data_IF_976465998353
#
_entry.id   IF_976465998353
#
_cell.length_a   1.000
_cell.length_b   1.000
_cell.length_c   1.000
_cell.angle_alpha   90.00
_cell.angle_beta   90.00
_cell.angle_gamma   90.00
#
_symmetry.space_group_name_H-M   'P 1'
#
loop_
_entity.id
_entity.type
_entity.pdbx_description
1 polymer ?
#
# COMPACT_ATOMS: atom_id res chain seq x y z
N UNK A 1 -7.53 -47.20 76.57
CA UNK A 1 -8.26 -46.37 75.56
C UNK A 1 -8.94 -45.75 75.73
N UNK A 2 -8.13 -44.40 75.46
CA UNK A 2 -8.69 -43.32 74.84
C UNK A 2 -9.83 -42.38 75.19
N UNK A 3 -8.92 -41.53 76.16
CA UNK A 3 -8.84 -39.87 76.43
C UNK A 3 -10.30 -39.24 75.49
N UNK A 4 -10.61 -38.95 75.79
CA UNK A 4 -11.03 -37.22 75.81
C UNK A 4 -10.30 -35.94 75.20
N UNK A 5 -10.55 -35.34 74.04
CA UNK A 5 -10.63 -33.91 74.45
C UNK A 5 -10.56 -33.06 72.83
N UNK A 6 -10.94 -31.80 72.99
CA UNK A 6 -11.29 -31.19 71.37
C UNK A 6 -10.58 -29.90 71.87
N UNK A 7 -11.43 -28.99 70.24
CA UNK A 7 -11.34 -27.98 70.31
C UNK A 7 -9.68 -27.54 69.11
N UNK A 8 -10.09 -26.28 67.90
CA UNK A 8 -9.53 -26.17 66.54
C UNK A 8 -9.00 -25.32 66.97
N UNK A 9 -7.83 -24.69 66.26
CA UNK A 9 -7.69 -23.31 65.47
C UNK A 9 -6.97 -23.14 64.14
N UNK A 10 -7.00 -22.24 63.11
CA UNK A 10 -6.54 -22.12 61.81
C UNK A 10 -4.59 -21.71 62.01
N UNK A 11 -4.43 -22.30 60.89
CA UNK A 11 -2.75 -21.60 60.06
C UNK A 11 -2.72 -22.39 58.88
N UNK A 12 -2.90 -22.09 57.63
CA UNK A 12 -1.72 -22.10 56.59
C UNK A 12 -0.42 -22.32 56.80
N UNK A 13 0.44 -23.38 55.88
CA UNK A 13 1.12 -22.90 55.41
C UNK A 13 1.21 -23.18 53.91
N UNK A 14 1.49 -22.29 52.79
CA UNK A 14 1.56 -21.93 51.66
C UNK A 14 2.74 -22.84 51.01
N UNK A 15 2.98 -23.72 50.78
CA UNK A 15 3.91 -24.24 49.82
C UNK A 15 3.46 -26.00 49.04
N UNK A 16 4.17 -25.79 48.04
CA UNK A 16 5.13 -26.71 47.04
C UNK A 16 3.75 -28.60 46.62
N UNK A 17 3.29 -28.44 45.66
CA UNK A 17 3.97 -29.30 44.46
C UNK A 17 2.97 -29.00 43.26
N UNK A 18 3.72 -28.72 42.23
CA UNK A 18 4.39 -30.07 41.14
C UNK A 18 3.12 -30.62 40.02
N UNK A 19 2.91 -29.30 38.99
CA UNK A 19 2.76 -30.09 37.52
C UNK A 19 2.83 -29.58 36.80
N UNK A 20 4.17 -28.97 36.54
CA UNK A 20 4.93 -28.19 35.41
C UNK A 20 4.37 -28.81 34.12
N UNK A 21 3.08 -29.47 33.61
CA UNK A 21 2.88 -29.27 32.34
C UNK A 21 3.57 -28.86 30.95
N UNK A 22 4.76 -29.44 30.94
CA UNK A 22 5.81 -29.14 30.01
C UNK A 22 4.89 -29.91 28.80
N UNK A 23 4.32 -28.73 28.08
CA UNK A 23 4.07 -29.07 27.00
C UNK A 23 5.18 -29.10 25.59
N UNK A 24 5.73 -30.28 25.49
CA UNK A 24 6.10 -31.13 24.66
C UNK A 24 5.93 -30.98 22.99
N UNK A 25 6.39 -29.21 22.65
CA UNK A 25 6.52 -28.88 21.29
C UNK A 25 6.91 -30.22 20.65
N UNK A 26 6.16 -30.72 19.95
CA UNK A 26 6.80 -31.57 18.45
C UNK A 26 7.97 -31.02 17.72
N UNK A 27 8.88 -31.73 16.57
CA UNK A 27 9.61 -31.31 16.18
C UNK A 27 8.93 -30.81 14.60
N UNK A 28 7.58 -30.02 14.71
CA UNK A 28 7.38 -29.73 13.23
C UNK A 28 6.72 -28.30 13.61
N UNK A 29 8.04 -27.28 14.09
CA UNK A 29 7.76 -25.86 13.34
C UNK A 29 7.96 -25.75 12.23
N UNK A 30 6.87 -26.28 12.00
CA UNK A 30 6.00 -25.75 10.52
C UNK A 30 5.65 -24.07 10.10
N UNK A 31 5.72 -23.65 9.34
CA UNK A 31 5.52 -22.07 9.45
C UNK A 31 3.99 -22.41 9.65
N UNK A 32 3.59 -21.98 10.93
CA UNK A 32 2.11 -21.83 10.78
C UNK A 32 1.19 -20.20 10.43
N UNK A 33 0.43 -20.25 9.33
CA UNK A 33 -0.01 -19.15 8.62
C UNK A 33 -0.74 -18.26 9.65
N UNK A 34 -0.13 -17.20 9.92
CA UNK A 34 -1.13 -16.73 10.26
C UNK A 34 -2.33 -15.92 9.80
N UNK A 35 -3.69 -16.90 10.12
CA UNK A 35 -4.49 -16.89 9.45
C UNK A 35 -5.94 -15.14 10.07
N UNK A 36 -5.15 -14.75 10.90
CA UNK A 36 -5.99 -13.28 11.30
C UNK A 36 -5.59 -12.45 9.96
N UNK A 37 -3.85 -12.32 9.69
CA UNK A 37 -3.87 -11.50 8.87
C UNK A 37 -4.67 -12.05 7.16
N UNK A 38 -4.52 -13.18 7.19
CA UNK A 38 -5.18 -13.87 5.84
C UNK A 38 -6.49 -13.27 5.81
N UNK A 39 -7.17 -13.19 6.88
CA UNK A 39 -8.99 -12.69 7.13
C UNK A 39 -9.05 -11.35 6.68
N UNK A 40 -7.51 -10.91 7.22
CA UNK A 40 -7.98 -9.23 6.61
C UNK A 40 -7.04 -8.43 5.73
N UNK A 41 -6.92 -9.38 4.85
CA UNK A 41 -6.47 -8.87 3.84
C UNK A 41 -7.80 -9.23 2.67
N UNK A 42 -8.43 -10.49 3.11
CA UNK A 42 -9.53 -11.10 2.17
C UNK A 42 -10.67 -9.69 2.33
N UNK A 43 -10.95 -9.24 3.82
CA UNK A 43 -11.86 -7.93 4.17
C UNK A 43 -11.35 -7.04 3.54
N UNK A 44 -10.18 -6.83 3.31
CA UNK A 44 -10.13 -5.29 2.42
C UNK A 44 -9.88 -5.44 0.96
N UNK A 45 -9.95 -6.37 0.27
CA UNK A 45 -10.60 -6.65 -0.68
C UNK A 45 -11.69 -6.97 -0.99
N UNK A 46 -12.59 -7.38 -0.13
CA UNK A 46 -14.12 -7.46 -0.12
C UNK A 46 -14.52 -5.94 0.00
N UNK A 47 -13.86 -5.21 0.49
CA UNK A 47 -14.12 -3.86 0.79
C UNK A 47 -14.16 -3.19 -0.30
N UNK A 48 -12.48 -3.37 -0.94
CA UNK A 48 -12.18 -2.63 -2.35
C UNK A 48 -13.60 -3.42 -3.54
N UNK A 49 -13.97 -4.19 -3.36
CA UNK A 49 -15.25 -4.13 -4.25
C UNK A 49 -16.46 -3.79 -4.06
N UNK A 50 -16.73 -3.64 -2.71
CA UNK A 50 -17.88 -2.96 -2.20
C UNK A 50 -17.78 -1.67 -2.84
N UNK A 51 -16.46 -0.85 -2.54
CA UNK A 51 -16.64 0.78 -2.84
C UNK A 51 -16.38 0.80 -4.18
N UNK A 52 -16.20 0.48 -4.95
CA UNK A 52 -15.87 0.26 -6.42
C UNK A 52 -17.27 0.28 -6.89
N UNK A 53 -18.10 -1.33 -6.45
CA UNK A 53 -19.74 -1.00 -7.06
C UNK A 53 -20.64 -0.25 -6.53
N UNK A 54 -20.62 -0.35 -5.13
CA UNK A 54 -21.75 0.26 -4.72
C UNK A 54 -21.29 1.81 -4.52
N UNK A 55 -20.07 2.25 -4.50
CA UNK A 55 -19.00 3.62 -4.35
C UNK A 55 -20.72 5.18 -5.25
N UNK A 56 -20.97 4.68 -6.66
CA UNK A 56 -21.53 5.38 -7.16
C UNK A 56 -22.73 5.89 -6.62
N UNK A 57 -23.49 4.92 -5.82
CA UNK A 57 -24.83 5.20 -5.27
C UNK A 57 -24.93 6.18 -4.13
N UNK A 58 -23.62 5.67 -3.38
CA UNK A 58 -23.68 5.66 -2.01
C UNK A 58 -22.35 6.78 -1.71
N UNK A 59 -22.56 8.46 -1.58
CA UNK A 59 -21.63 9.13 -1.48
C UNK A 59 -20.88 8.71 -0.15
N UNK A 60 -20.68 8.00 1.21
CA UNK A 60 -20.61 7.88 2.02
C UNK A 60 -19.29 6.80 1.96
N UNK A 61 -19.62 5.84 1.15
CA UNK A 61 -18.70 5.05 0.78
C UNK A 61 -17.55 5.62 -0.36
N UNK A 62 -18.00 6.32 -1.05
CA UNK A 62 -17.03 6.72 -2.86
C UNK A 62 -15.90 7.45 -1.86
N UNK A 63 -15.42 7.59 -2.86
CA UNK A 63 -13.67 8.55 -2.83
C UNK A 63 -14.36 9.79 -2.54
N UNK A 64 -13.16 10.25 -1.43
CA UNK A 64 -13.60 12.01 -1.53
C UNK A 64 -13.05 12.79 -2.73
N UNK A 65 -13.69 13.48 -3.56
CA UNK A 65 -13.10 14.31 -4.66
C UNK A 65 -11.77 14.85 -4.80
N UNK A 66 -11.37 15.36 -3.37
CA UNK A 66 -10.12 15.59 -3.35
C UNK A 66 -9.67 15.88 -1.84
N UNK A 67 -10.30 16.79 -1.54
CA UNK A 67 -10.17 16.88 0.41
C UNK A 67 -11.36 16.22 0.63
N UNK A 68 -11.13 15.52 1.84
CA UNK A 68 -11.39 14.14 2.96
C UNK A 68 -11.13 13.02 2.74
N UNK A 69 -12.08 12.54 3.88
CA UNK A 69 -11.77 11.07 3.95
C UNK A 69 -12.97 10.20 3.71
N UNK A 70 -12.96 9.21 3.19
CA UNK A 70 -14.08 8.27 2.48
C UNK A 70 -13.97 7.05 3.41
N UNK A 71 -14.76 5.76 3.24
CA UNK A 71 -14.49 4.47 3.86
C UNK A 71 -13.47 4.09 2.65
N UNK A 72 -13.55 4.28 1.00
CA UNK A 72 -12.81 3.73 0.08
C UNK A 72 -11.56 4.63 0.03
N UNK A 73 -10.73 5.46 0.51
CA UNK A 73 -9.56 5.94 0.60
C UNK A 73 -8.59 4.80 1.89
N UNK A 74 -9.11 4.44 2.60
CA UNK A 74 -8.16 3.14 3.56
C UNK A 74 -8.45 1.98 3.21
N UNK A 75 -9.02 1.88 2.24
CA UNK A 75 -8.49 0.65 1.29
C UNK A 75 -7.11 0.01 1.06
N UNK A 76 -6.51 1.24 0.31
CA UNK A 76 -4.98 1.06 0.00
C UNK A 76 -4.74 1.08 0.89
N UNK A 77 -4.63 1.70 2.12
CA UNK A 77 -3.52 1.76 3.60
C UNK A 77 -3.48 0.76 3.97
N UNK A 78 -5.25 -0.18 4.33
CA UNK A 78 -4.50 -1.44 5.02
C UNK A 78 -3.97 -2.37 4.01
N UNK A 79 -4.56 -2.10 2.60
CA UNK A 79 -3.44 -3.17 1.98
C UNK A 79 -2.25 -3.41 2.28
N UNK A 80 -1.68 -2.25 2.17
CA UNK A 80 -0.01 -1.87 1.92
C UNK A 80 0.23 -2.71 3.66
N UNK A 81 -0.53 -2.06 4.49
CA UNK A 81 -0.30 -2.39 5.83
C UNK A 81 0.25 -3.68 5.71
N UNK A 82 -0.92 -4.45 5.44
CA UNK A 82 -0.86 -5.84 5.42
C UNK A 82 0.25 -6.71 4.48
N UNK A 83 0.32 -6.04 3.66
CA UNK A 83 1.91 -6.82 3.07
C UNK A 83 2.81 -5.99 3.62
N UNK A 84 2.86 -4.91 4.09
CA UNK A 84 3.79 -4.88 5.49
C UNK A 84 4.40 -5.94 6.29
N UNK A 85 3.60 -5.93 7.07
CA UNK A 85 3.37 -7.49 8.20
C UNK A 85 3.70 -8.47 7.64
N UNK A 86 3.06 -8.93 6.91
CA UNK A 86 3.96 -9.54 5.14
C UNK A 86 5.20 -9.63 5.40
N UNK A 87 6.46 -9.02 4.99
CA UNK A 87 7.59 -8.81 4.43
C UNK A 87 8.11 -9.42 6.01
N UNK A 88 7.53 -8.43 7.30
CA UNK A 88 8.59 -8.85 7.69
C UNK A 88 8.56 -9.81 8.74
N UNK A 89 6.93 -10.82 8.57
CA UNK A 89 7.18 -12.01 8.95
C UNK A 89 7.90 -13.06 8.17
N UNK A 90 7.86 -12.83 7.07
CA UNK A 90 8.59 -13.72 6.27
C UNK A 90 9.84 -13.86 6.04
N UNK A 91 10.58 -12.70 5.83
CA UNK A 91 11.71 -12.48 6.25
C UNK A 91 12.59 -12.47 7.38
N UNK A 92 11.61 -12.04 8.75
CA UNK A 92 12.93 -12.12 10.25
C UNK A 92 13.63 -13.40 10.30
N UNK A 93 12.88 -14.42 9.43
CA UNK A 93 14.05 -15.79 9.93
C UNK A 93 14.44 -16.41 8.32
N UNK A 94 14.79 -15.40 7.46
CA UNK A 94 15.74 -15.75 6.66
C UNK A 94 16.88 -16.31 6.30
N UNK A 95 17.30 -17.53 6.63
CA UNK A 95 18.48 -17.97 6.55
C UNK A 95 19.42 -17.72 6.12
N UNK A 96 19.01 -17.38 4.27
CA UNK A 96 19.93 -17.46 2.95
C UNK A 96 19.21 -16.14 2.86
N UNK A 97 19.86 -14.85 2.60
CA UNK A 97 19.55 -13.98 2.25
C UNK A 97 19.74 -13.49 0.77
N UNK A 98 20.39 -14.32 0.08
CA UNK A 98 20.66 -14.66 -1.68
C UNK A 98 19.00 -14.90 -1.86
N UNK A 99 19.02 -15.92 -1.90
CA UNK A 99 17.44 -17.01 -2.15
C UNK A 99 16.49 -15.81 -1.73
N UNK A 100 16.24 -15.34 -0.34
CA UNK A 100 15.57 -14.25 0.21
C UNK A 100 15.35 -13.09 -1.48
N UNK A 101 16.13 -13.04 -1.02
CA UNK A 101 16.20 -11.24 -2.28
C UNK A 101 16.05 -11.76 -4.04
N UNK A 102 16.56 -13.39 -4.16
CA UNK A 102 15.79 -13.84 -5.63
C UNK A 102 14.32 -14.08 -5.45
N UNK A 103 13.83 -14.72 -4.44
CA UNK A 103 12.29 -14.56 -4.15
C UNK A 103 11.86 -13.72 -4.67
N UNK A 104 12.35 -12.45 -3.69
CA UNK A 104 11.74 -10.97 -3.93
C UNK A 104 11.68 -10.40 -5.33
N UNK A 105 12.55 -10.57 -5.98
CA UNK A 105 12.99 -10.28 -7.40
C UNK A 105 11.70 -10.64 -8.70
N UNK A 106 11.73 -12.10 -8.16
CA UNK A 106 11.23 -12.83 -9.10
C UNK A 106 9.36 -12.35 -8.85
N UNK A 107 8.72 -12.15 -7.42
CA UNK A 107 7.70 -11.99 -7.14
C UNK A 107 7.28 -10.45 -7.58
N UNK A 108 8.28 -9.52 -7.84
CA UNK A 108 8.27 -8.13 -7.34
C UNK A 108 8.37 -8.05 -9.30
N UNK A 109 8.52 -8.82 -9.94
CA UNK A 109 8.31 -9.03 -11.68
C UNK A 109 7.43 -9.28 -11.83
N UNK A 110 6.92 -10.43 -11.12
CA UNK A 110 5.71 -10.71 -11.76
C UNK A 110 4.51 -10.06 -11.59
N UNK A 111 4.48 -9.74 -10.38
CA UNK A 111 2.94 -8.27 -10.22
C UNK A 111 3.89 -7.30 -11.22
N UNK A 112 5.05 -6.72 -11.03
CA UNK A 112 4.73 -5.52 -11.90
C UNK A 112 4.62 -5.70 -13.67
N UNK A 113 4.69 -7.01 -14.83
CA UNK A 113 4.35 -7.53 -15.50
C UNK A 113 2.92 -7.81 -15.39
N UNK A 114 2.12 -8.31 -14.48
CA UNK A 114 1.02 -9.01 -14.28
C UNK A 114 0.20 -7.36 -14.36
N UNK A 115 0.73 -6.17 -13.51
CA UNK A 115 -0.25 -5.22 -13.45
C UNK A 115 0.22 -4.30 -14.86
N UNK A 116 1.45 -4.79 -15.70
CA UNK A 116 1.18 -3.78 -17.33
C UNK A 116 0.20 -4.69 -18.14
N UNK A 117 0.21 -6.20 -17.89
CA UNK A 117 -0.88 -6.65 -18.72
C UNK A 117 -2.20 -5.85 -18.37
N UNK A 118 -2.76 -6.32 -17.12
CA UNK A 118 -4.24 -5.72 -16.84
C UNK A 118 -4.62 -4.30 -17.12
N UNK A 119 -3.33 -3.39 -17.24
CA UNK A 119 -3.49 -1.75 -17.90
C UNK A 119 -3.34 -1.22 -18.83
N UNK A 120 -2.33 -2.27 -19.34
CA UNK A 120 -2.32 -1.97 -20.98
C UNK A 120 -2.70 -2.65 -21.97
N UNK A 121 -4.16 -1.98 -21.82
CA UNK A 121 -5.46 -2.34 -23.08
C UNK A 121 -5.60 -3.69 -23.21
N UNK A 122 -5.13 -4.51 -22.57
CA UNK A 122 -5.24 -6.48 -22.91
C UNK A 122 -6.83 -6.64 -22.74
N UNK A 123 -7.33 -5.38 -21.89
CA UNK A 123 -8.59 -5.78 -21.23
C UNK A 123 -9.53 -4.53 -21.90
N UNK A 124 -10.01 -4.08 -22.35
CA UNK A 124 -11.34 -3.39 -22.54
C UNK A 124 -12.34 -3.23 -21.63
N UNK A 125 -13.15 -2.42 -21.16
CA UNK A 125 -14.10 -2.70 -19.91
C UNK A 125 -15.01 -3.32 -20.60
N UNK A 126 -16.30 -3.82 -19.51
CA UNK A 126 -16.84 -4.98 -19.45
C UNK A 126 -18.28 -4.93 -20.55
N UNK A 127 -17.61 -3.54 -21.15
CA UNK A 127 -18.80 -3.46 -22.61
C UNK A 127 -18.07 -3.25 -23.80
N UNK A 128 -16.91 -3.33 -23.64
CA UNK A 128 -15.72 -3.22 -25.25
C UNK A 128 -15.27 -4.55 -25.69
N UNK A 129 -15.77 -4.64 -26.71
CA UNK A 129 -15.03 -5.70 -27.41
C UNK A 129 -13.91 -5.43 -27.92
N UNK A 130 -13.40 -4.46 -27.95
CA UNK A 130 -12.26 -4.27 -28.99
C UNK A 130 -10.50 -4.46 -28.04
N UNK A 131 -9.98 -5.82 -28.78
CA UNK A 131 -8.93 -5.97 -28.32
C UNK A 131 -7.84 -5.61 -29.44
N UNK A 132 -6.61 -4.75 -28.07
CA UNK A 132 -5.40 -4.21 -28.99
C UNK A 132 -4.66 -3.73 -27.47
N UNK A 133 -3.13 -3.70 -27.93
CA UNK A 133 -2.38 -2.90 -26.88
C UNK A 133 -2.22 -1.40 -27.69
N UNK A 134 -2.89 -0.44 -27.57
CA UNK A 134 -2.69 0.95 -27.15
C UNK A 134 -1.25 1.20 -26.55
N UNK A 135 -0.59 1.40 -27.34
CA UNK A 135 1.41 1.72 -26.45
C UNK A 135 1.58 3.04 -26.51
N UNK A 136 0.86 3.84 -27.04
CA UNK A 136 0.47 5.26 -26.74
C UNK A 136 -0.63 5.39 -25.21
N UNK A 137 -1.40 4.54 -25.23
CA UNK A 137 -1.78 4.49 -23.64
C UNK A 137 -1.80 4.26 -22.82
N UNK A 138 -0.93 3.03 -23.12
CA UNK A 138 -0.06 2.20 -21.37
C UNK A 138 -0.02 3.51 -20.12
N UNK A 139 -0.77 2.51 -18.85
CA UNK A 139 -0.24 3.22 -18.13
C UNK A 139 1.00 1.89 -17.46
N UNK A 140 1.88 3.38 -17.35
CA UNK A 140 3.50 2.49 -16.83
C UNK A 140 4.23 2.70 -15.64
N UNK A 141 3.11 3.55 -14.80
CA UNK A 141 3.03 3.71 -13.09
C UNK A 141 1.56 3.59 -12.65
N UNK A 142 0.98 1.95 -12.58
CA UNK A 142 -0.23 1.64 -12.40
C UNK A 142 -0.07 1.40 -10.57
N UNK A 143 -1.22 0.71 -10.54
CA UNK A 143 -1.05 0.51 -8.84
C UNK A 143 -0.21 -0.54 -8.31
N UNK A 144 -0.94 -1.37 -9.02
CA UNK A 144 0.15 -2.75 -9.28
C UNK A 144 1.53 -2.76 -8.99
N UNK A 145 2.16 -2.07 -10.17
CA UNK A 145 3.73 -0.99 -10.28
C UNK A 145 3.58 -0.48 -9.27
N UNK A 146 3.20 0.23 -8.77
CA UNK A 146 3.81 1.03 -7.26
C UNK A 146 3.77 0.21 -6.11
N UNK A 147 2.91 -0.83 -6.48
CA UNK A 147 2.82 -1.94 -5.10
C UNK A 147 3.57 -2.56 -4.78
N UNK A 148 4.46 -3.40 -6.37
CA UNK A 148 5.63 -3.94 -6.76
C UNK A 148 7.12 -2.96 -6.33
N UNK A 149 7.03 -1.88 -6.66
CA UNK A 149 8.50 -1.18 -6.43
C UNK A 149 8.28 -1.07 -4.75
N UNK A 150 7.23 -0.70 -4.18
CA UNK A 150 6.82 -0.41 -2.57
C UNK A 150 7.51 -1.74 -1.70
N UNK A 151 6.87 -2.88 -2.20
CA UNK A 151 6.96 -4.45 -2.06
C UNK A 151 8.70 -4.39 -1.83
N UNK A 152 9.05 -4.24 -3.51
CA UNK A 152 10.50 -4.69 -3.29
C UNK A 152 11.68 -4.33 -2.71
N UNK A 153 11.12 -2.49 -2.31
CA UNK A 153 11.99 -1.57 -1.36
C UNK A 153 11.78 -2.06 0.30
N UNK A 154 11.10 -2.52 0.42
CA UNK A 154 10.67 -2.75 2.10
C UNK A 154 11.24 -4.21 2.23
N UNK A 155 10.77 -5.04 1.51
CA UNK A 155 11.43 -6.05 1.30
C UNK A 155 13.18 -6.33 1.29
N UNK A 156 14.28 -5.66 0.56
CA UNK A 156 15.43 -5.32 0.53
C UNK A 156 15.64 -5.05 1.55
N UNK A 157 15.26 -3.58 2.53
CA UNK A 157 15.25 -3.11 3.96
C UNK A 157 15.19 -4.30 4.58
N UNK A 158 14.21 -4.97 4.56
CA UNK A 158 14.34 -6.33 5.50
C UNK A 158 15.37 -6.99 5.73
N UNK A 159 15.46 -7.45 4.37
CA UNK A 159 16.89 -8.55 4.47
C UNK A 159 18.11 -8.24 4.29
N UNK A 160 18.35 -6.92 4.43
CA UNK A 160 19.64 -6.42 4.47
C UNK A 160 19.85 -5.52 5.79
N UNK A 161 18.90 -4.62 6.11
CA UNK A 161 19.11 -3.47 7.25
C UNK A 161 19.13 -4.49 8.43
N UNK A 162 18.26 -5.37 8.64
CA UNK A 162 18.05 -5.61 9.53
C UNK A 162 19.13 -6.70 10.67
N UNK A 163 19.80 -5.89 11.26
CA UNK A 163 20.57 -6.51 12.51
C UNK A 163 20.48 -7.64 13.19
N UNK A 164 21.40 -8.80 13.47
CA UNK A 164 20.70 -9.93 14.30
C UNK A 164 20.82 -9.71 15.50
N UNK A 165 20.68 -8.84 16.51
CA UNK A 165 20.32 -8.38 17.54
C UNK A 165 18.94 -8.90 18.38
N UNK A 166 19.72 -9.59 19.04
CA UNK A 166 18.71 -10.13 19.96
C UNK A 166 17.86 -8.97 21.27
N UNK A 167 16.72 -8.56 21.44
CA UNK A 167 15.60 -7.51 21.65
C UNK A 167 15.42 -7.80 23.30
N UNK A 168 16.19 -7.55 24.27
CA UNK A 168 15.78 -8.05 25.57
C UNK A 168 15.45 -6.56 26.20
N UNK A 169 15.65 -5.99 25.26
CA UNK A 169 15.08 -4.31 25.96
C UNK A 169 14.64 -3.04 24.83
N UNK A 170 13.82 -2.15 25.34
CA UNK A 170 13.44 -0.93 24.09
C UNK A 170 14.42 -0.47 23.33
N UNK A 171 15.68 -0.33 24.13
CA UNK A 171 16.88 0.27 23.25
C UNK A 171 17.02 -0.68 22.36
N UNK A 172 17.40 -1.58 22.60
CA UNK A 172 17.72 -2.67 21.81
C UNK A 172 16.57 -2.82 20.06
N UNK A 173 15.21 -2.62 21.02
CA UNK A 173 14.32 -2.60 19.81
C UNK A 173 14.71 -1.44 18.83
N UNK A 174 14.63 -0.11 19.27
CA UNK A 174 15.42 0.98 18.89
C UNK A 174 16.95 0.86 18.07
N UNK A 175 17.59 0.10 18.54
CA UNK A 175 18.90 0.30 17.79
C UNK A 175 18.51 -0.61 16.73
N UNK A 176 18.11 -1.97 16.73
CA UNK A 176 17.22 -3.07 15.71
C UNK A 176 16.75 -2.32 14.45
N UNK A 177 16.10 -1.58 14.68
CA UNK A 177 15.20 -1.19 13.23
C UNK A 177 15.78 0.54 13.07
N UNK A 178 16.58 1.08 14.02
CA UNK A 178 17.55 2.59 13.23
C UNK A 178 17.22 2.56 12.03
N UNK A 179 18.11 1.72 11.55
CA UNK A 179 18.47 2.16 10.02
C UNK A 179 17.57 2.44 9.31
N UNK A 180 16.48 1.36 9.19
CA UNK A 180 15.25 1.61 8.69
C UNK A 180 13.86 2.82 9.01
N UNK A 181 14.04 3.58 9.86
CA UNK A 181 13.72 4.24 10.77
C UNK A 181 14.60 6.07 10.22
N UNK A 182 15.35 5.95 9.88
CA UNK A 182 16.33 6.59 9.34
C UNK A 182 16.08 7.11 7.96
N UNK A 183 15.79 6.09 7.36
CA UNK A 183 15.63 5.95 5.31
C UNK A 183 14.07 6.39 5.28
N UNK A 184 13.09 5.94 5.96
CA UNK A 184 11.93 6.68 6.55
C UNK A 184 11.91 7.84 6.18
N UNK A 185 12.16 8.36 7.56
CA UNK A 185 12.28 9.63 7.84
C UNK A 185 12.59 10.61 6.96
N UNK A 186 13.95 9.92 6.44
CA UNK A 186 14.72 10.67 4.80
C UNK A 186 13.52 10.69 4.08
N UNK A 187 13.10 9.83 3.37
CA UNK A 187 11.99 9.47 2.27
C UNK A 187 10.99 10.57 2.49
N UNK A 188 10.49 10.86 3.87
CA UNK A 188 9.14 11.50 3.96
C UNK A 188 9.36 12.82 3.92
N UNK A 189 10.71 13.19 4.32
CA UNK A 189 11.35 14.88 4.36
C UNK A 189 11.29 15.27 2.82
N UNK A 190 12.04 14.39 2.34
CA UNK A 190 12.38 14.26 0.95
C UNK A 190 11.43 14.70 0.05
N UNK A 191 10.12 13.76 0.13
CA UNK A 191 8.54 13.52 -0.21
C UNK A 191 7.96 15.15 0.04
N UNK A 192 8.28 15.08 1.82
CA UNK A 192 7.73 16.66 1.79
C UNK A 192 8.38 18.07 1.64
N UNK A 193 9.28 17.95 1.00
CA UNK A 193 10.71 18.73 0.57
C UNK A 193 9.74 19.27 -0.93
N UNK A 194 9.87 18.10 -2.00
CA UNK A 194 9.01 17.91 -2.56
C UNK A 194 8.16 18.65 -3.07
N UNK A 195 7.02 17.99 -2.37
CA UNK A 195 5.47 17.85 -2.70
C UNK A 195 5.05 19.69 -2.25
N UNK A 196 5.71 20.56 -1.36
CA UNK A 196 5.64 22.05 -0.72
C UNK A 196 6.98 23.22 -1.50
N UNK A 197 7.77 22.49 -1.93
CA UNK A 197 9.15 23.19 -2.36
C UNK A 197 9.02 23.07 -3.82
N UNK A 198 8.13 22.20 -4.58
CA UNK A 198 8.72 22.36 -6.08
C UNK A 198 7.63 23.24 -7.09
N UNK A 199 8.04 24.07 -7.53
CA UNK A 199 7.25 25.11 -7.87
C UNK A 199 6.83 24.09 -9.53
N UNK A 200 5.63 24.34 -9.59
CA UNK A 200 4.65 24.41 -10.63
C UNK A 200 4.17 25.49 -11.40
N UNK A 201 4.56 25.48 -13.11
CA UNK A 201 4.53 26.08 -13.73
C UNK A 201 3.08 25.97 -14.51
N UNK A 202 2.65 27.22 -15.20
CA UNK A 202 1.26 27.18 -15.77
C UNK A 202 1.31 25.83 -17.21
N UNK A 203 0.11 25.37 -17.11
CA UNK A 203 0.14 24.37 -18.25
C UNK A 203 -1.04 24.32 -19.21
N UNK A 204 -0.96 23.49 -20.50
CA UNK A 204 -2.19 23.61 -21.32
C UNK A 204 -2.64 22.37 -21.23
N UNK A 205 -3.99 21.85 -20.66
CA UNK A 205 -4.40 20.44 -21.70
C UNK A 205 -5.12 20.75 -22.80
N UNK A 206 -4.72 19.87 -23.46
CA UNK A 206 -5.35 19.74 -24.96
C UNK A 206 -6.17 18.48 -24.85
N UNK A 207 -7.60 18.62 -25.26
CA UNK A 207 -8.70 17.99 -25.82
C UNK A 207 -8.48 16.60 -27.06
N UNK A 208 -8.40 15.73 -26.86
CA UNK A 208 -8.53 14.71 -28.08
C UNK A 208 -9.64 15.37 -29.08
N UNK A 209 -9.80 15.94 -30.45
CA UNK A 209 -10.79 15.96 -31.31
C UNK A 209 -11.27 14.75 -32.03
N UNK A 210 -12.60 14.53 -31.78
CA UNK A 210 -12.95 13.46 -32.44
C UNK A 210 -13.56 13.90 -34.00
N UNK A 211 -13.47 15.20 -34.54
CA UNK A 211 -14.20 15.76 -35.78
C UNK A 211 -12.84 15.76 -36.62
N UNK A 212 -12.66 14.96 -37.82
CA UNK A 212 -11.38 15.46 -39.24
C UNK A 212 -11.36 16.72 -39.71
N UNK A 213 -13.06 17.16 -39.86
CA UNK A 213 -13.48 18.60 -40.28
C UNK A 213 -13.35 19.94 -39.33
N UNK A 214 -12.57 19.78 -38.28
CA UNK A 214 -12.63 20.62 -37.33
C UNK A 214 -11.54 20.92 -37.10
N UNK A 215 -10.14 20.14 -37.76
CA UNK A 215 -9.00 19.88 -37.06
C UNK A 215 -7.95 20.86 -37.51
N UNK A 216 -8.49 21.20 -38.95
CA UNK A 216 -7.67 22.70 -39.16
C UNK A 216 -8.11 23.70 -38.37
N UNK A 217 -9.25 24.08 -38.05
CA UNK A 217 -9.89 25.49 -37.20
C UNK A 217 -9.25 25.69 -35.62
N UNK A 218 -9.12 24.19 -34.83
CA UNK A 218 -8.71 24.05 -33.24
C UNK A 218 -7.79 23.25 -33.09
N UNK A 219 -6.76 23.63 -33.82
CA UNK A 219 -5.63 22.49 -33.54
C UNK A 219 -4.92 23.25 -32.10
N UNK A 220 -5.51 24.39 -31.38
CA UNK A 220 -5.14 25.53 -30.38
C UNK A 220 -6.25 25.61 -29.54
N UNK A 221 -7.27 25.19 -28.86
CA UNK A 221 -8.33 24.82 -28.20
C UNK A 221 -7.48 24.18 -26.76
N UNK A 222 -6.79 24.74 -26.35
CA UNK A 222 -5.97 24.46 -25.34
C UNK A 222 -6.69 24.54 -24.01
N UNK A 223 -7.49 24.30 -22.81
CA UNK A 223 -7.45 24.94 -21.86
C UNK A 223 -6.59 25.05 -21.04
N UNK A 224 -6.06 26.79 -20.59
CA UNK A 224 -4.58 27.16 -19.93
C UNK A 224 -5.02 27.07 -18.43
N UNK A 225 -4.58 26.00 -17.92
CA UNK A 225 -4.46 26.23 -16.41
C UNK A 225 -3.21 26.96 -15.28
N UNK A 226 -3.77 27.91 -14.52
CA UNK A 226 -2.87 28.73 -14.22
C UNK A 226 -2.49 28.46 -12.82
N UNK A 227 -1.61 28.22 -12.53
CA UNK A 227 -0.84 27.75 -11.10
C UNK A 227 0.15 28.44 -10.80
N UNK A 228 1.09 28.63 -11.23
CA UNK A 228 2.51 29.76 -11.08
C UNK A 228 2.72 29.90 -9.59
N UNK A 229 2.92 28.72 -8.70
CA UNK A 229 2.58 28.41 -7.25
C UNK A 229 3.80 27.25 -7.10
N UNK A 230 4.24 27.18 -5.79
CA UNK A 230 4.86 26.30 -4.95
C UNK A 230 3.39 25.68 -3.94
N UNK A 231 3.64 24.50 -3.85
CA UNK A 231 2.96 23.91 -2.46
C UNK A 231 1.65 23.72 -2.01
N UNK A 232 0.64 24.42 -3.76
CA UNK A 232 -0.48 23.77 -3.82
C UNK A 232 -1.05 22.22 -3.83
N UNK A 233 -1.73 21.88 -3.17
CA UNK A 233 -2.30 20.79 -2.74
C UNK A 233 -3.65 20.64 -3.88
N UNK A 234 -4.35 21.56 -4.66
CA UNK A 234 -4.85 21.45 -5.65
C UNK A 234 -4.88 20.48 -6.79
N UNK A 235 -6.08 19.93 -7.63
CA UNK A 235 -5.86 19.08 -8.07
C UNK A 235 -4.74 19.28 -9.71
N UNK A 236 -5.27 20.29 -10.00
CA UNK A 236 -4.59 20.36 -11.02
C UNK A 236 -3.49 21.73 -10.92
N UNK A 237 -2.67 22.04 -9.98
CA UNK A 237 -1.48 22.28 -9.62
C UNK A 237 -0.68 21.75 -8.52
N UNK A 238 -0.94 20.30 -7.93
CA UNK A 238 0.26 19.70 -7.04
C UNK A 238 1.70 19.41 -7.73
N UNK A 239 2.70 19.47 -7.29
CA UNK A 239 3.42 19.01 -7.39
C UNK A 239 3.56 17.48 -8.09
N UNK A 240 3.18 16.87 -7.31
CA UNK A 240 2.74 15.09 -7.71
C UNK A 240 2.42 15.16 -9.11
N UNK A 241 1.66 15.71 -9.73
CA UNK A 241 0.62 15.32 -10.87
C UNK A 241 2.08 16.62 -11.67
N UNK A 242 2.46 17.37 -11.64
CA UNK A 242 3.57 18.05 -12.54
C UNK A 242 4.36 16.98 -12.75
N UNK A 243 5.18 16.79 -11.47
CA UNK A 243 5.96 15.50 -11.98
C UNK A 243 5.60 14.32 -12.84
N UNK A 244 4.75 13.79 -12.47
CA UNK A 244 4.43 12.65 -13.20
C UNK A 244 3.48 13.17 -14.68
N UNK A 245 2.92 14.08 -14.97
CA UNK A 245 2.82 14.66 -16.30
C UNK A 245 4.42 14.62 -17.08
N UNK A 246 5.11 15.51 -16.38
CA UNK A 246 6.68 15.42 -16.56
C UNK A 246 7.56 14.00 -17.12
N UNK A 247 7.43 12.90 -16.39
CA UNK A 247 8.18 12.08 -16.31
C UNK A 247 7.45 11.22 -16.91
N UNK A 248 5.83 10.55 -17.38
CA UNK A 248 5.62 10.00 -17.62
C UNK A 248 4.53 10.45 -19.38
N UNK A 249 4.52 11.86 -19.26
CA UNK A 249 3.94 12.28 -20.62
C UNK A 249 2.35 12.02 -20.38
N UNK A 250 1.24 12.85 -20.44
CA UNK A 250 -0.19 13.20 -20.38
C UNK A 250 -0.94 11.89 -20.79
N UNK A 251 -0.32 10.91 -21.56
CA UNK A 251 -0.95 10.41 -22.42
C UNK A 251 -0.88 9.03 -21.73
N UNK A 252 0.04 8.89 -20.73
CA UNK A 252 0.36 7.82 -20.07
C UNK A 252 -0.54 7.66 -18.23
N UNK A 253 -1.26 8.76 -18.32
CA UNK A 253 -1.73 8.88 -16.95
C UNK A 253 -3.85 8.89 -17.08
N UNK A 254 -3.43 8.57 -15.59
CA UNK A 254 -5.67 7.83 -15.63
C UNK A 254 -6.35 8.71 -16.34
N UNK A 255 -6.82 8.45 -17.51
CA UNK A 255 -8.19 9.64 -17.14
C UNK A 255 -9.51 9.13 -17.04
N UNK A 256 -9.95 8.43 -15.86
CA UNK A 256 -11.00 8.28 -15.39
C UNK A 256 -11.35 7.97 -13.99
N UNK A 257 -10.86 9.13 -13.34
CA UNK A 257 -11.27 9.46 -11.90
C UNK A 257 -12.34 8.87 -11.60
N UNK A 258 -12.16 8.26 -9.89
CA UNK A 258 -13.04 8.04 -9.56
C UNK A 258 -14.46 8.75 -8.88
N UNK A 259 -13.62 9.85 -9.20
CA UNK A 259 -14.68 11.32 -8.34
C UNK A 259 -15.58 11.69 -9.34
N UNK A 260 -15.02 11.46 -10.51
CA UNK A 260 -15.88 11.92 -11.36
C UNK A 260 -17.08 11.60 -11.63
N UNK A 261 -17.35 9.89 -10.75
CA UNK A 261 -19.44 10.14 -10.30
C UNK A 261 -19.40 10.80 -8.92
N UNK A 262 -18.85 11.34 -8.41
CA UNK A 262 -19.25 12.62 -7.08
C UNK A 262 -19.62 13.39 -8.04
N UNK A 263 -21.17 13.58 -7.72
CA UNK A 263 -21.76 14.59 -8.19
C UNK A 263 -21.66 15.96 -7.53
N UNK A 264 -20.87 17.25 -8.19
CA UNK A 264 -20.80 18.54 -6.93
C UNK A 264 -22.13 18.80 -6.50
N UNK A 265 -22.86 18.71 -6.01
CA UNK A 265 -23.70 19.60 -5.05
C UNK A 265 -23.20 21.06 -4.99
#
# INVERSE_FOLDING_TARGET
MDSVVEVADDRAPLLSSTDSSEVKRSPSDQNERLISLDVFRGLTVALMILVDDAGGKFPSINHSPWFGVTLADFVMPFFLFGVGVSIALVFKKASNKLAATKKVIVRTLKLFVLGVLLQGGYFHGRNDLTYGVDIDQIRWLGVLQRIAIGYFLAAMSEIWLINNILVDSPLSFVKKYYTKWMIAILLSSVYIGLLYGLYVPDWVFQFPSNNPTLSIANSGLGEAVQCGVSGSLEPACNAVGFVDRLLLGEKHLYKNPVYKRTKVI
#
